data_IF_660282582288
#
_entry.id   IF_660282582288
#
_cell.length_a   1.000
_cell.length_b   1.000
_cell.length_c   1.000
_cell.angle_alpha   90.00
_cell.angle_beta   90.00
_cell.angle_gamma   90.00
#
_symmetry.space_group_name_H-M   'P 1'
#
loop_
_entity.id
_entity.type
_entity.pdbx_description
1 polymer ?
#
# COMPACT_ATOMS: atom_id res chain seq x y z
N UNK A 1 30.97 -4.32 34.60
CA UNK A 1 29.62 -5.99 34.18
C UNK A 1 29.22 -5.44 33.26
N UNK A 2 29.94 -6.14 31.55
CA UNK A 2 29.64 -5.38 30.33
C UNK A 2 27.88 -5.78 29.88
N UNK A 3 27.19 -4.84 29.73
CA UNK A 3 25.78 -4.83 29.04
C UNK A 3 25.81 -5.71 28.30
N UNK A 4 25.75 -7.19 27.68
CA UNK A 4 25.58 -8.30 26.68
C UNK A 4 24.36 -7.10 26.06
N UNK A 5 24.79 -6.66 24.39
CA UNK A 5 24.09 -5.90 23.72
C UNK A 5 23.56 -7.50 22.72
N UNK A 6 22.18 -7.52 23.24
CA UNK A 6 20.63 -8.68 22.47
C UNK A 6 21.42 -8.45 20.46
N UNK A 7 22.53 -9.63 20.22
CA UNK A 7 22.30 -9.18 18.77
C UNK A 7 21.41 -9.72 17.95
N UNK A 8 20.89 -9.18 16.70
CA UNK A 8 20.09 -9.91 15.66
C UNK A 8 20.28 -11.30 15.39
N UNK A 9 21.49 -12.11 15.73
CA UNK A 9 20.95 -13.79 15.44
C UNK A 9 20.34 -14.68 16.61
N UNK A 10 20.55 -14.15 17.90
CA UNK A 10 19.94 -14.24 19.50
C UNK A 10 18.68 -13.94 18.86
N UNK A 11 18.61 -13.05 18.68
CA UNK A 11 16.97 -12.52 18.13
C UNK A 11 16.09 -13.39 16.92
N UNK A 12 17.16 -13.26 16.15
CA UNK A 12 16.37 -14.66 14.73
C UNK A 12 16.29 -16.26 15.16
N UNK A 13 17.40 -16.32 15.36
CA UNK A 13 17.34 -18.37 16.17
C UNK A 13 16.18 -18.07 17.24
N UNK A 14 15.29 -17.44 18.13
CA UNK A 14 14.62 -17.12 19.01
C UNK A 14 13.14 -17.49 17.94
N UNK A 15 12.87 -16.62 17.37
CA UNK A 15 11.80 -16.09 16.08
C UNK A 15 11.65 -17.34 15.46
N UNK A 16 12.82 -18.35 14.99
CA UNK A 16 12.64 -19.29 13.84
C UNK A 16 12.06 -20.58 14.84
N UNK A 17 12.65 -20.58 16.22
CA UNK A 17 12.34 -21.84 16.90
C UNK A 17 10.99 -21.97 17.08
N UNK A 18 10.13 -21.20 17.07
CA UNK A 18 8.70 -20.96 17.38
C UNK A 18 7.99 -21.53 16.18
N UNK A 19 8.32 -21.69 15.15
CA UNK A 19 7.55 -22.30 13.77
C UNK A 19 7.04 -23.12 13.89
N UNK A 20 8.10 -24.33 14.51
CA UNK A 20 7.66 -25.77 14.55
C UNK A 20 7.23 -26.22 15.97
N UNK A 21 5.63 -26.42 16.69
CA UNK A 21 5.53 -27.29 17.57
C UNK A 21 5.86 -26.90 18.77
N UNK A 22 4.81 -27.41 19.97
CA UNK A 22 4.55 -27.69 21.14
C UNK A 22 4.77 -26.37 22.45
N UNK A 23 3.78 -26.12 22.91
CA UNK A 23 3.74 -25.43 24.58
C UNK A 23 4.70 -25.98 25.28
N UNK A 24 6.10 -25.31 25.06
CA UNK A 24 6.80 -25.64 26.33
C UNK A 24 8.18 -24.25 25.99
N UNK A 25 7.80 -23.66 26.35
CA UNK A 25 9.06 -22.11 26.18
C UNK A 25 9.06 -20.83 26.22
N UNK A 26 7.65 -20.58 26.48
CA UNK A 26 7.06 -18.62 26.69
C UNK A 26 8.03 -18.23 27.87
N UNK A 27 8.82 -19.08 28.70
CA UNK A 27 8.87 -18.68 30.01
C UNK A 27 10.68 -18.03 29.73
N UNK A 28 11.35 -18.64 29.40
CA UNK A 28 12.40 -18.71 29.11
C UNK A 28 13.11 -17.57 28.28
N UNK A 29 12.34 -16.54 27.48
CA UNK A 29 12.65 -15.03 26.70
C UNK A 29 12.37 -13.89 27.99
N UNK A 30 11.57 -14.31 28.85
CA UNK A 30 11.27 -13.13 29.75
C UNK A 30 12.30 -13.21 31.14
N UNK A 31 13.81 -14.24 31.01
CA UNK A 31 14.71 -14.44 31.89
C UNK A 31 15.65 -13.29 31.47
N UNK A 32 16.12 -12.83 30.36
CA UNK A 32 16.87 -12.34 30.07
C UNK A 32 17.43 -10.55 30.42
N UNK A 33 15.52 -10.02 30.92
CA UNK A 33 15.64 -8.81 31.13
C UNK A 33 15.62 -8.54 33.01
N UNK A 34 16.40 -8.91 33.53
CA UNK A 34 16.98 -8.62 35.28
C UNK A 34 17.13 -7.40 35.71
N UNK A 35 15.97 -5.92 35.14
CA UNK A 35 16.64 -4.87 35.65
C UNK A 35 15.29 -4.14 34.96
N UNK A 36 14.38 -3.72 35.65
CA UNK A 36 13.59 -2.64 36.20
C UNK A 36 12.57 -2.38 35.23
N UNK A 37 12.06 -2.94 33.70
CA UNK A 37 11.49 -2.59 32.87
C UNK A 37 10.58 -4.02 32.18
N UNK A 38 9.37 -5.14 32.98
CA UNK A 38 9.09 -5.71 31.73
C UNK A 38 8.62 -5.22 30.92
N UNK A 39 9.01 -5.86 29.92
CA UNK A 39 8.11 -5.45 28.09
C UNK A 39 6.95 -6.70 28.28
N UNK A 40 5.51 -5.48 28.20
CA UNK A 40 4.48 -6.03 28.17
C UNK A 40 4.20 -6.21 26.75
N UNK A 41 3.87 -7.38 25.92
CA UNK A 41 3.84 -7.26 23.89
C UNK A 41 2.65 -7.19 24.25
N UNK A 42 2.25 -5.90 23.01
CA UNK A 42 1.39 -5.22 22.12
C UNK A 42 0.15 -6.39 21.75
N UNK A 43 1.19 -7.57 21.49
CA UNK A 43 0.75 -8.25 20.72
C UNK A 43 1.34 -9.40 20.82
N UNK A 44 1.00 -11.34 21.10
CA UNK A 44 1.35 -12.24 21.05
C UNK A 44 2.25 -12.94 19.75
N UNK A 45 3.41 -13.54 19.94
CA UNK A 45 3.44 -14.25 18.63
C UNK A 45 2.72 -14.95 17.80
N UNK A 46 2.26 -14.50 16.77
CA UNK A 46 0.92 -15.40 15.58
C UNK A 46 -0.16 -14.69 15.75
N UNK A 47 -0.43 -13.54 16.29
CA UNK A 47 -1.46 -12.16 16.25
C UNK A 47 -1.31 -11.64 15.43
N UNK A 48 -0.15 -11.27 14.59
CA UNK A 48 0.37 -10.62 13.53
C UNK A 48 1.07 -10.91 12.50
N UNK A 49 0.87 -10.90 11.54
CA UNK A 49 1.51 -11.53 10.36
C UNK A 49 3.25 -11.03 10.06
N UNK A 50 4.07 -11.65 9.77
CA UNK A 50 5.28 -11.57 10.07
C UNK A 50 5.79 -12.01 8.37
N UNK A 51 5.86 -10.87 7.58
CA UNK A 51 6.62 -11.74 6.28
C UNK A 51 7.96 -12.59 6.50
N UNK A 52 8.31 -14.04 5.88
CA UNK A 52 9.20 -14.37 5.32
C UNK A 52 10.00 -13.68 4.42
N UNK A 53 11.51 -13.18 4.42
CA UNK A 53 11.72 -12.38 3.51
C UNK A 53 13.01 -12.75 2.37
N UNK A 54 13.22 -14.18 2.23
CA UNK A 54 14.34 -14.78 1.57
C UNK A 54 14.30 -14.02 0.50
N UNK A 55 15.33 -14.02 -0.08
CA UNK A 55 16.17 -13.40 -1.33
C UNK A 55 15.67 -13.75 -2.47
N UNK A 56 14.96 -15.13 -2.73
CA UNK A 56 13.50 -15.18 -3.51
C UNK A 56 12.38 -16.19 -2.93
N UNK A 57 11.11 -16.04 -4.06
CA UNK A 57 10.66 -17.03 -3.75
C UNK A 57 10.91 -18.65 -3.71
N UNK A 58 10.58 -19.80 -3.24
CA UNK A 58 10.79 -21.20 -2.96
C UNK A 58 10.09 -21.30 -4.84
N UNK A 59 11.51 -22.82 -5.09
CA UNK A 59 10.77 -22.96 -6.56
C UNK A 59 9.55 -23.48 -6.80
N UNK A 60 8.85 -24.27 -7.76
CA UNK A 60 7.63 -24.92 -7.46
C UNK A 60 7.35 -25.19 -9.10
N UNK A 61 5.90 -25.38 -9.32
CA UNK A 61 5.47 -24.88 -10.89
C UNK A 61 5.41 -23.83 -10.94
N UNK A 62 5.21 -23.87 -12.88
CA UNK A 62 4.85 -22.59 -13.53
C UNK A 62 3.78 -21.44 -13.26
N UNK A 63 3.82 -20.79 -12.97
CA UNK A 63 2.71 -19.74 -12.85
C UNK A 63 2.43 -18.69 -13.54
N UNK A 64 1.10 -18.87 -14.30
CA UNK A 64 0.88 -18.32 -15.36
C UNK A 64 0.45 -16.65 -14.75
N UNK A 65 0.88 -15.43 -15.87
CA UNK A 65 0.30 -13.69 -15.10
C UNK A 65 0.31 -13.37 -16.04
N UNK A 66 -1.12 -12.61 -15.63
CA UNK A 66 -1.61 -11.40 -16.27
C UNK A 66 -1.38 -9.96 -15.68
N UNK A 67 -1.35 -8.81 -17.00
CA UNK A 67 -0.85 -7.45 -16.89
C UNK A 67 -1.67 -6.75 -16.50
N UNK A 68 -2.53 -5.93 -16.02
CA UNK A 68 -3.45 -5.10 -16.32
C UNK A 68 -2.76 -3.82 -15.77
N UNK A 69 -2.94 -2.98 -16.14
CA UNK A 69 -2.31 -1.70 -16.64
C UNK A 69 -1.00 -1.69 -16.80
N UNK A 70 -0.66 -1.47 -18.44
CA UNK A 70 0.78 -1.32 -18.63
C UNK A 70 2.08 -0.03 -18.65
N UNK A 71 1.65 0.83 -17.71
CA UNK A 71 2.30 1.93 -17.50
C UNK A 71 3.36 1.79 -17.14
N UNK A 72 4.30 2.82 -16.41
CA UNK A 72 5.46 2.55 -15.21
C UNK A 72 5.22 1.64 -14.33
N UNK A 73 4.25 1.84 -13.75
CA UNK A 73 4.22 1.03 -12.36
C UNK A 73 3.81 -0.57 -12.77
N UNK A 74 2.65 -0.48 -14.10
CA UNK A 74 2.48 -1.84 -14.17
C UNK A 74 3.92 -2.52 -15.20
N UNK A 75 4.86 -2.06 -15.51
CA UNK A 75 6.21 -2.47 -16.15
C UNK A 75 7.23 -2.71 -14.82
N UNK A 76 6.74 -1.91 -13.90
CA UNK A 76 8.00 -1.88 -12.84
C UNK A 76 7.62 -3.61 -11.87
N UNK A 77 6.13 -2.97 -11.83
CA UNK A 77 5.82 -4.79 -11.00
C UNK A 77 5.80 -6.06 -11.28
N UNK A 78 5.87 -5.96 -13.05
CA UNK A 78 5.73 -7.35 -13.46
C UNK A 78 7.43 -7.56 -13.72
N UNK A 79 8.21 -6.28 -13.81
CA UNK A 79 9.63 -6.91 -13.78
C UNK A 79 10.43 -7.60 -12.20
N UNK A 80 9.46 -6.52 -11.24
CA UNK A 80 9.76 -7.15 -9.78
C UNK A 80 9.25 -8.38 -9.48
N UNK A 81 8.38 -8.76 -10.05
CA UNK A 81 7.57 -10.45 -10.14
C UNK A 81 8.59 -11.49 -10.68
N UNK A 82 9.00 -11.40 -11.90
CA UNK A 82 10.44 -11.98 -12.88
C UNK A 82 11.32 -12.07 -11.91
N UNK A 83 11.90 -11.07 -10.45
CA UNK A 83 12.97 -10.92 -9.88
C UNK A 83 13.05 -11.66 -8.71
N UNK A 84 11.25 -11.55 -8.11
CA UNK A 84 11.21 -12.69 -7.24
C UNK A 84 11.15 -14.00 -7.32
N UNK A 85 10.96 -14.71 -8.46
CA UNK A 85 10.63 -15.97 -8.43
C UNK A 85 10.89 -16.68 -9.64
N UNK A 86 11.62 -17.68 -9.88
CA UNK A 86 11.82 -18.30 -10.93
C UNK A 86 10.12 -19.35 -11.55
N UNK A 87 10.22 -19.48 -12.94
CA UNK A 87 8.87 -20.26 -13.33
C UNK A 87 7.76 -18.98 -13.15
N UNK A 88 7.62 -18.02 -13.51
CA UNK A 88 7.16 -17.03 -13.62
C UNK A 88 7.22 -16.80 -15.41
N UNK A 89 5.32 -17.07 -15.90
CA UNK A 89 5.57 -16.96 -17.01
C UNK A 89 4.15 -16.10 -17.63
N UNK A 90 4.89 -14.70 -18.40
CA UNK A 90 3.55 -13.37 -18.85
C UNK A 90 3.00 -13.93 -19.81
N UNK A 91 2.25 -14.38 -19.67
CA UNK A 91 0.91 -14.89 -20.67
C UNK A 91 -0.21 -13.98 -21.40
N UNK A 92 -0.39 -12.60 -20.77
CA UNK A 92 -1.54 -11.83 -21.14
C UNK A 92 -1.19 -10.27 -21.02
N UNK A 93 -1.47 -9.47 -21.66
CA UNK A 93 -1.65 -8.20 -21.13
C UNK A 93 -2.57 -7.48 -21.76
N UNK A 94 -3.32 -6.14 -20.47
CA UNK A 94 -4.30 -4.94 -21.12
C UNK A 94 -3.88 -3.62 -20.50
N UNK A 95 -4.15 -2.85 -21.44
CA UNK A 95 -4.18 -1.83 -21.13
C UNK A 95 -5.42 -0.67 -21.95
N UNK A 96 -5.78 0.42 -21.47
CA UNK A 96 -6.28 1.27 -22.51
C UNK A 96 -5.72 1.59 -24.05
N UNK A 97 -3.99 1.86 -23.91
CA UNK A 97 -3.34 2.74 -25.09
C UNK A 97 -2.51 1.82 -25.06
N UNK A 98 -2.67 1.28 -26.40
CA UNK A 98 -1.58 0.37 -27.26
C UNK A 98 -0.03 0.51 -27.14
N UNK A 99 0.32 1.91 -27.13
CA UNK A 99 1.93 2.94 -26.80
C UNK A 99 2.42 2.05 -25.88
N UNK A 100 1.52 2.14 -24.34
CA UNK A 100 1.72 1.57 -23.11
C UNK A 100 1.60 0.01 -23.37
N UNK A 101 1.08 -0.59 -23.42
CA UNK A 101 1.17 -1.95 -24.04
C UNK A 101 2.30 -2.81 -24.60
N UNK A 102 2.70 -1.87 -26.03
CA UNK A 102 3.75 -2.31 -26.45
C UNK A 102 5.40 -2.36 -25.65
N UNK A 103 4.90 -1.38 -25.17
CA UNK A 103 6.28 -0.79 -24.24
C UNK A 103 6.84 -2.05 -23.60
N UNK A 104 5.69 -2.48 -22.56
CA UNK A 104 5.91 -3.85 -21.75
C UNK A 104 6.21 -4.92 -22.55
N UNK A 105 5.49 -5.12 -23.39
CA UNK A 105 5.55 -6.11 -24.07
C UNK A 105 7.18 -6.71 -24.75
N UNK A 106 7.75 -5.33 -25.32
CA UNK A 106 9.18 -5.13 -25.52
C UNK A 106 10.52 -5.37 -24.23
N UNK A 107 9.79 -5.11 -23.23
CA UNK A 107 10.59 -4.67 -22.24
C UNK A 107 10.62 -6.22 -21.86
N UNK A 108 9.24 -6.97 -21.54
CA UNK A 108 9.36 -8.37 -21.79
C UNK A 108 10.59 -9.24 -22.18
N UNK A 109 10.18 -8.97 -23.75
CA UNK A 109 11.31 -9.79 -24.53
C UNK A 109 12.62 -9.51 -24.41
N UNK A 110 12.91 -7.83 -24.42
CA UNK A 110 14.22 -8.09 -24.47
C UNK A 110 15.34 -8.39 -23.21
N UNK A 111 14.61 -7.87 -22.12
CA UNK A 111 15.15 -7.83 -20.50
C UNK A 111 14.95 -9.32 -19.98
N UNK A 112 13.93 -10.10 -20.31
CA UNK A 112 13.89 -11.02 -19.64
C UNK A 112 13.35 -12.52 -20.48
N UNK A 113 13.70 -12.25 -22.17
CA UNK A 113 13.37 -13.25 -22.85
C UNK A 113 11.74 -13.98 -22.42
N UNK A 114 10.45 -13.02 -22.41
CA UNK A 114 9.43 -13.14 -22.38
C UNK A 114 8.25 -13.15 -23.68
N UNK A 115 8.15 -13.69 -24.07
CA UNK A 115 7.33 -13.23 -25.42
C UNK A 115 5.81 -13.22 -25.03
N UNK A 116 5.10 -12.28 -25.34
CA UNK A 116 3.53 -12.63 -24.96
C UNK A 116 3.29 -12.32 -26.25
N UNK A 117 2.18 -13.16 -26.73
CA UNK A 117 1.69 -13.00 -28.52
C UNK A 117 0.42 -12.30 -28.45
N UNK A 118 0.38 -11.92 -29.38
CA UNK A 118 -0.30 -10.56 -29.73
C UNK A 118 -1.81 -10.88 -30.08
N UNK A 119 -2.07 -12.23 -29.65
CA UNK A 119 -3.32 -12.65 -29.46
C UNK A 119 -4.16 -12.02 -28.12
N UNK A 120 -2.83 -12.50 -27.35
CA UNK A 120 -3.45 -12.23 -25.54
C UNK A 120 -2.58 -10.80 -25.26
N UNK A 121 -2.47 -9.94 -26.14
CA UNK A 121 -2.33 -8.14 -26.36
C UNK A 121 -3.62 -7.54 -25.86
N UNK A 122 -4.23 -7.18 -25.41
CA UNK A 122 -5.85 -6.53 -25.30
C UNK A 122 -6.30 -5.11 -24.95
N UNK A 123 -6.61 -4.07 -25.78
CA UNK A 123 -7.17 -2.73 -25.97
C UNK A 123 -8.29 -2.35 -25.37
N UNK A 124 -8.83 -1.42 -24.53
CA UNK A 124 -9.62 -0.99 -24.38
C UNK A 124 -10.11 -0.76 -22.05
N UNK A 125 -10.99 -0.89 -21.82
CA UNK A 125 -11.40 -0.21 -20.66
C UNK A 125 -12.13 -2.32 -20.38
N UNK A 126 -11.59 -2.59 -21.09
CA UNK A 126 -12.54 -4.21 -21.01
C UNK A 126 -11.22 -5.21 -21.21
N UNK A 127 -10.53 -4.87 -21.35
CA UNK A 127 -8.98 -5.48 -21.47
C UNK A 127 -8.68 -6.10 -20.15
N UNK A 128 -9.52 -5.76 -19.17
CA UNK A 128 -9.22 -6.50 -17.69
C UNK A 128 -9.64 -7.63 -17.81
N UNK A 129 -11.30 -8.09 -18.22
CA UNK A 129 -11.99 -9.24 -18.11
C UNK A 129 -10.80 -9.98 -19.57
N UNK A 130 -10.70 -9.88 -20.23
CA UNK A 130 -9.82 -11.00 -21.38
C UNK A 130 -8.19 -11.23 -20.83
N UNK A 131 -7.93 -10.57 -20.23
CA UNK A 131 -6.37 -11.00 -19.43
C UNK A 131 -6.94 -11.66 -18.20
N UNK A 132 -7.76 -12.05 -17.44
CA UNK A 132 -8.26 -12.80 -16.72
C UNK A 132 -8.84 -14.19 -17.12
N UNK A 133 -9.50 -14.23 -18.52
CA UNK A 133 -10.17 -15.30 -18.92
C UNK A 133 -9.28 -15.39 -19.60
N UNK A 134 -7.45 -15.65 -20.12
CA UNK A 134 -6.81 -15.56 -20.60
C UNK A 134 -5.93 -17.17 -19.80
N UNK A 135 -6.47 -17.70 -19.20
CA UNK A 135 -6.12 -18.83 -18.58
C UNK A 135 -4.92 -18.77 -17.61
N UNK A 136 -4.97 -17.89 -16.94
CA UNK A 136 -3.48 -17.00 -15.81
C UNK A 136 -3.98 -17.72 -14.50
N UNK A 137 -3.14 -18.10 -13.77
CA UNK A 137 -2.68 -18.37 -12.79
C UNK A 137 -3.57 -17.06 -11.57
N UNK A 138 -2.72 -16.00 -11.80
CA UNK A 138 -2.16 -14.76 -11.48
C UNK A 138 -2.87 -13.77 -11.73
N UNK A 139 -2.90 -12.48 -11.38
CA UNK A 139 -3.39 -11.36 -12.11
C UNK A 139 -2.39 -9.74 -11.48
N UNK A 140 -1.21 -9.10 -11.60
CA UNK A 140 -1.34 -8.11 -11.29
C UNK A 140 -2.22 -6.66 -12.06
N UNK A 141 -2.73 -5.87 -10.85
CA UNK A 141 -3.42 -5.07 -11.36
C UNK A 141 -3.23 -3.55 -10.75
N UNK A 142 -2.31 -3.10 -11.90
CA UNK A 142 -1.88 -1.67 -12.04
C UNK A 142 -2.31 -0.20 -12.35
N UNK A 143 -3.50 -0.65 -13.05
CA UNK A 143 -4.34 0.52 -14.06
C UNK A 143 -4.16 1.57 -12.30
N UNK A 144 -5.01 2.66 -13.33
CA UNK A 144 -5.34 3.66 -11.98
C UNK A 144 -6.16 3.26 -10.79
N UNK A 145 -6.37 3.92 -9.69
CA UNK A 145 -7.00 3.33 -8.13
C UNK A 145 -8.13 2.99 -8.55
N UNK A 146 -9.23 3.85 -9.42
CA UNK A 146 -10.59 4.24 -9.46
C UNK A 146 -11.33 2.52 -10.11
N UNK A 147 -10.40 2.14 -10.95
CA UNK A 147 -10.85 1.01 -11.49
C UNK A 147 -10.22 -0.58 -10.67
N UNK A 148 -8.94 -0.41 -9.84
CA UNK A 148 -8.61 -1.66 -9.13
C UNK A 148 -10.17 -2.20 -8.09
N UNK A 149 -11.02 -1.85 -8.09
CA UNK A 149 -12.10 -2.81 -6.87
C UNK A 149 -13.14 -3.66 -8.29
N UNK A 150 -13.61 -3.17 -9.55
CA UNK A 150 -14.01 -3.41 -10.64
C UNK A 150 -13.55 -5.11 -11.00
N UNK A 151 -11.86 -4.66 -10.80
CA UNK A 151 -11.03 -5.76 -11.57
C UNK A 151 -10.48 -6.49 -10.78
N UNK A 152 -10.34 -6.16 -9.34
CA UNK A 152 -9.80 -7.11 -8.15
C UNK A 152 -11.55 -8.09 -8.29
N UNK A 153 -12.38 -7.38 -8.46
CA UNK A 153 -13.65 -8.34 -7.77
C UNK A 153 -13.92 -9.61 -9.25
N UNK A 154 -13.85 -9.11 -10.36
CA UNK A 154 -13.71 -10.06 -11.22
C UNK A 154 -12.56 -11.01 -11.75
N UNK A 155 -11.51 -10.29 -10.89
CA UNK A 155 -10.50 -11.50 -10.65
C UNK A 155 -10.82 -12.75 -9.79
N UNK A 156 -11.45 -12.21 -8.52
CA UNK A 156 -11.74 -13.47 -7.57
C UNK A 156 -13.08 -14.10 -7.93
N UNK A 157 -14.03 -13.60 -8.71
CA UNK A 157 -15.00 -14.06 -9.05
C UNK A 157 -14.43 -15.31 -9.67
N UNK A 158 -13.13 -14.84 -10.86
CA UNK A 158 -12.75 -16.15 -11.51
C UNK A 158 -11.41 -17.25 -11.18
N UNK A 159 -11.51 -16.74 -10.08
CA UNK A 159 -11.00 -17.40 -8.82
C UNK A 159 -9.22 -17.43 -8.58
N UNK A 160 -8.91 -16.11 -9.25
CA UNK A 160 -7.55 -15.51 -9.83
C UNK A 160 -6.46 -15.14 -8.38
N UNK A 161 -5.37 -15.57 -8.05
CA UNK A 161 -4.33 -14.95 -7.07
C UNK A 161 -4.08 -13.82 -7.84
N UNK A 162 -4.10 -12.14 -6.54
CA UNK A 162 -4.34 -10.81 -7.08
C UNK A 162 -2.88 -10.51 -6.57
N UNK A 163 -2.49 -9.53 -7.10
CA UNK A 163 -1.99 -8.44 -6.92
C UNK A 163 -2.35 -6.93 -6.78
N UNK A 164 -2.50 -5.84 -5.93
CA UNK A 164 -3.20 -4.80 -6.46
C UNK A 164 -1.99 -3.83 -5.80
N UNK A 165 -2.38 -2.93 -6.64
CA UNK A 165 -1.08 -1.60 -6.71
C UNK A 165 -2.22 -0.80 -5.58
N UNK A 166 -1.29 -0.10 -4.52
CA UNK A 166 -2.21 0.61 -3.80
C UNK A 166 -2.14 1.94 -4.45
N UNK A 167 -2.78 2.91 -4.24
CA UNK A 167 -4.38 2.68 -3.27
C UNK A 167 -5.19 1.86 -3.80
N UNK A 168 -5.81 0.92 -3.26
CA UNK A 168 -7.31 0.10 -3.76
C UNK A 168 -8.47 0.47 -3.96
N UNK A 169 -9.16 1.54 -3.44
CA UNK A 169 -9.92 2.49 -3.67
C UNK A 169 -9.68 3.70 -3.69
N UNK A 170 -10.56 4.51 -4.02
CA UNK A 170 -10.78 6.26 -4.15
C UNK A 170 -11.56 6.79 -3.49
N UNK A 171 -12.78 6.33 -2.92
CA UNK A 171 -14.11 6.19 -2.86
C UNK A 171 -14.85 4.79 -2.00
N UNK A 172 -16.03 5.80 -1.31
CA UNK A 172 -16.71 4.94 -0.44
C UNK A 172 -17.69 3.09 -1.19
N UNK A 173 -17.65 3.05 -1.94
CA UNK A 173 -18.12 2.51 -3.30
C UNK A 173 -16.85 1.32 -3.01
N UNK A 174 -15.73 1.53 -3.82
CA UNK A 174 -14.96 1.44 -4.24
C UNK A 174 -14.49 0.34 -2.90
N UNK A 175 -14.25 1.02 -1.82
CA UNK A 175 -13.98 0.57 -0.44
C UNK A 175 -14.81 -0.93 -0.40
N UNK A 176 -16.31 -0.45 -0.19
CA UNK A 176 -17.09 -1.65 0.50
C UNK A 176 -17.23 -2.94 -1.06
N UNK A 177 -16.73 -2.50 -1.98
CA UNK A 177 -16.63 -3.76 -3.24
C UNK A 177 -14.83 -4.58 -2.93
N UNK A 178 -13.75 -3.88 -2.33
CA UNK A 178 -12.61 -4.36 -2.48
C UNK A 178 -13.30 -5.39 -1.03
N UNK A 179 -13.52 -4.72 -0.02
CA UNK A 179 -14.00 -5.60 1.21
C UNK A 179 -14.78 -6.76 0.98
N UNK A 180 -16.13 -6.73 -0.09
CA UNK A 180 -16.53 -8.11 -0.41
C UNK A 180 -15.94 -8.95 -0.95
N UNK A 181 -15.17 -8.28 -2.32
CA UNK A 181 -14.11 -9.60 -2.74
C UNK A 181 -13.24 -9.92 -1.93
N UNK A 182 -12.35 -9.42 -0.84
CA UNK A 182 -11.16 -10.09 0.04
C UNK A 182 -11.86 -11.06 0.91
N UNK A 183 -13.20 -10.64 1.06
CA UNK A 183 -14.35 -11.94 2.13
C UNK A 183 -14.35 -13.05 1.13
N UNK A 184 -14.67 -12.37 -0.16
CA UNK A 184 -14.81 -13.78 -1.30
C UNK A 184 -13.05 -14.29 -1.55
N UNK A 185 -12.22 -13.36 -1.80
CA UNK A 185 -11.14 -14.08 -1.68
C UNK A 185 -10.78 -15.18 -0.90
N UNK A 186 -10.86 -14.98 0.28
CA UNK A 186 -10.53 -15.75 1.65
C UNK A 186 -11.51 -16.87 2.19
N UNK A 187 -12.83 -16.96 1.14
CA UNK A 187 -13.46 -18.28 1.01
C UNK A 187 -13.17 -19.21 -0.12
N UNK A 188 -11.85 -18.54 -0.94
CA UNK A 188 -11.87 -19.31 -1.90
C UNK A 188 -9.84 -19.68 -2.17
N UNK A 189 -9.75 -19.85 -0.86
CA UNK A 189 -8.40 -19.43 -0.66
C UNK A 189 -7.17 -18.69 -1.24
N UNK A 190 -7.89 -17.73 -1.83
CA UNK A 190 -6.86 -16.76 -3.17
C UNK A 190 -6.47 -16.36 -2.02
N UNK A 191 -4.69 -15.87 -2.80
CA UNK A 191 -4.06 -14.77 -1.89
C UNK A 191 -3.87 -13.69 -2.70
N UNK A 192 -4.02 -13.09 -1.82
CA UNK A 192 -3.65 -11.27 -2.15
C UNK A 192 -3.18 -10.71 -1.75
N UNK A 193 -2.03 -9.73 -2.26
CA UNK A 193 -0.78 -8.81 -1.96
C UNK A 193 -1.52 -7.27 -2.16
N UNK A 194 -0.61 -6.42 -1.81
CA UNK A 194 -1.30 -5.07 -1.74
C UNK A 194 0.20 -4.46 -2.18
N UNK A 195 0.63 -3.30 -2.98
CA UNK A 195 1.61 -2.56 -3.48
C UNK A 195 1.73 -1.65 -2.01
N UNK A 196 1.91 -2.06 -0.49
CA UNK A 196 1.99 -1.83 0.29
C UNK A 196 3.78 -1.97 1.44
N UNK A 197 4.44 -1.93 -0.02
CA UNK A 197 5.91 -2.34 -0.38
C UNK A 197 6.41 -2.17 1.42
N UNK A 198 5.93 -1.07 2.54
CA UNK A 198 6.74 -0.74 3.55
C UNK A 198 6.39 -2.20 4.49
N UNK A 199 5.51 -3.23 4.20
CA UNK A 199 5.11 -4.00 4.81
C UNK A 199 5.65 -5.37 4.39
N UNK A 200 7.01 -5.31 3.66
CA UNK A 200 8.25 -6.10 3.26
C UNK A 200 9.31 -5.75 3.29
N UNK A 201 9.81 -4.26 3.77
CA UNK A 201 10.21 -3.77 3.76
C UNK A 201 10.80 -3.94 5.01
N UNK A 202 12.60 -4.64 4.95
CA UNK A 202 13.42 -5.22 6.23
C UNK A 202 13.24 -4.32 7.60
N UNK A 203 13.64 -2.87 7.40
CA UNK A 203 13.24 -1.81 8.57
C UNK A 203 12.04 -1.95 9.20
N UNK A 204 11.39 -1.91 8.70
CA UNK A 204 9.78 -1.84 8.63
C UNK A 204 9.63 -3.03 9.30
N UNK A 205 9.50 -4.36 8.39
CA UNK A 205 9.01 -5.39 9.70
C UNK A 205 9.85 -5.80 10.75
N UNK A 206 11.03 -5.40 10.93
CA UNK A 206 11.60 -5.84 12.36
C UNK A 206 11.45 -4.63 13.36
N UNK A 207 11.36 -3.24 12.95
CA UNK A 207 10.28 -2.47 13.77
C UNK A 207 9.20 -2.60 14.01
N UNK A 208 8.68 -3.45 13.74
CA UNK A 208 7.20 -3.54 13.98
C UNK A 208 6.92 -4.62 14.61
N UNK A 209 8.18 -6.16 14.56
CA UNK A 209 8.31 -7.04 15.59
C UNK A 209 8.48 -6.44 16.89
N UNK A 210 9.35 -5.31 16.83
CA UNK A 210 9.76 -5.01 18.42
C UNK A 210 8.76 -4.30 19.11
N UNK A 211 8.09 -3.58 18.36
CA UNK A 211 6.73 -2.08 18.76
C UNK A 211 6.08 -3.63 19.65
N UNK A 212 5.54 -4.55 18.42
CA UNK A 212 4.52 -5.98 19.19
C UNK A 212 4.82 -6.36 20.20
N UNK A 213 6.10 -6.33 20.43
CA UNK A 213 7.44 -7.01 21.65
C UNK A 213 7.18 -6.02 22.78
N UNK A 214 6.43 -4.83 22.61
CA UNK A 214 6.07 -3.33 23.63
C UNK A 214 7.75 -3.03 24.28
N UNK A 215 8.17 -2.58 23.04
CA UNK A 215 9.55 -1.86 23.28
C UNK A 215 9.25 -0.66 23.51
N UNK A 216 8.39 -0.04 22.36
CA UNK A 216 7.62 1.79 22.84
C UNK A 216 6.70 1.46 23.95
N UNK A 217 6.43 0.34 24.47
CA UNK A 217 4.78 0.08 25.37
C UNK A 217 3.72 0.41 24.89
N UNK A 218 2.60 1.12 24.78
CA UNK A 218 0.95 0.78 24.40
C UNK A 218 1.58 2.32 23.86
N UNK A 219 1.13 2.24 22.51
CA UNK A 219 1.09 3.69 21.50
C UNK A 219 0.13 4.77 21.62
N UNK A 220 0.28 5.98 21.69
CA UNK A 220 -0.05 6.91 22.21
C UNK A 220 -0.16 7.68 21.34
N UNK A 221 0.13 8.16 20.08
CA UNK A 221 0.07 8.93 18.87
C UNK A 221 0.85 8.74 18.29
N UNK A 222 1.17 9.36 17.12
CA UNK A 222 1.75 9.71 15.94
C UNK A 222 1.83 10.67 14.84
N UNK A 223 3.42 11.00 14.39
CA UNK A 223 3.50 11.81 13.31
C UNK A 223 3.24 10.97 11.52
N UNK A 224 2.77 11.22 10.91
CA UNK A 224 3.02 10.88 9.11
C UNK A 224 3.28 11.64 8.65
N UNK A 225 3.87 11.46 7.43
CA UNK A 225 4.46 12.59 7.03
C UNK A 225 4.79 12.32 5.29
N UNK A 226 4.26 12.94 4.13
CA UNK A 226 4.28 12.69 2.74
C UNK A 226 4.70 14.54 2.24
N UNK A 227 5.59 14.98 3.00
CA UNK A 227 5.46 16.05 1.99
C UNK A 227 7.19 16.17 1.04
N UNK A 228 6.45 16.01 -0.20
CA UNK A 228 7.49 16.19 -1.59
C UNK A 228 7.23 17.27 -2.61
N UNK A 229 7.73 17.64 -3.29
CA UNK A 229 7.95 18.30 -4.52
C UNK A 229 6.55 17.44 -5.12
N UNK A 230 6.33 18.51 -6.32
CA UNK A 230 5.10 17.91 -6.98
C UNK A 230 5.68 16.94 -7.79
N UNK A 231 4.44 16.00 -8.53
CA UNK A 231 4.94 14.89 -9.26
C UNK A 231 4.69 15.25 -10.49
N UNK A 232 4.86 14.12 -11.71
CA UNK A 232 4.64 14.69 -12.71
C UNK A 232 3.34 14.86 -13.53
N UNK A 233 3.59 16.19 -14.76
CA UNK A 233 1.86 16.01 -14.94
C UNK A 233 2.42 15.99 -16.27
N UNK A 234 1.17 16.02 -17.02
CA UNK A 234 1.25 15.81 -18.78
C UNK A 234 0.53 17.14 -19.39
N UNK A 235 0.61 17.59 -19.84
CA UNK A 235 -0.15 18.47 -20.41
C UNK A 235 -0.96 18.14 -21.79
N UNK A 236 -2.28 18.18 -22.40
CA UNK A 236 -3.21 18.05 -23.14
C UNK A 236 -2.57 18.00 -24.39
N UNK A 237 -2.00 16.89 -25.26
CA UNK A 237 -1.58 16.67 -26.47
C UNK A 237 -2.50 17.34 -27.48
N UNK A 238 -2.82 17.34 -28.72
CA UNK A 238 -3.83 17.57 -29.62
C UNK A 238 -4.49 16.35 -30.42
N UNK A 239 -5.24 16.13 -30.41
CA UNK A 239 -5.96 14.58 -31.00
C UNK A 239 -6.60 14.11 -29.60
N UNK A 240 -6.04 14.12 -28.53
CA UNK A 240 -6.25 13.75 -27.39
C UNK A 240 -7.97 14.01 -26.71
N UNK A 241 -9.22 12.91 -26.46
CA UNK A 241 -10.06 13.60 -25.87
C UNK A 241 -9.53 13.81 -24.06
N UNK A 242 -10.97 14.27 -23.78
CA UNK A 242 -10.72 14.66 -22.04
C UNK A 242 -10.49 13.61 -21.71
N UNK A 243 -11.31 12.04 -21.66
CA UNK A 243 -11.04 10.79 -20.98
C UNK A 243 -9.55 10.57 -21.34
N UNK A 244 -8.85 10.62 -22.60
CA UNK A 244 -7.85 10.21 -22.69
C UNK A 244 -6.60 10.86 -22.34
N UNK A 245 -6.81 12.56 -22.02
CA UNK A 245 -6.21 13.06 -21.38
C UNK A 245 -5.79 12.60 -19.90
N UNK A 246 -7.52 13.00 -19.10
CA UNK A 246 -7.40 12.26 -17.59
C UNK A 246 -6.80 11.18 -17.52
N UNK A 247 -6.98 10.29 -18.07
CA UNK A 247 -6.52 8.59 -17.75
C UNK A 247 -4.88 9.03 -18.04
N UNK A 248 -4.21 9.54 -19.13
CA UNK A 248 -2.48 10.06 -19.55
C UNK A 248 -2.11 10.67 -17.81
N UNK A 249 -2.99 11.61 -17.59
CA UNK A 249 -2.08 12.58 -16.66
C UNK A 249 -3.19 12.10 -15.02
N UNK A 250 -3.17 10.63 -15.05
CA UNK A 250 -4.40 10.32 -14.40
C UNK A 250 -4.02 10.73 -12.29
N UNK A 251 -2.78 11.10 -12.10
CA UNK A 251 -2.38 11.46 -10.76
C UNK A 251 -3.13 12.60 -10.53
N UNK A 252 -3.06 13.44 -11.69
CA UNK A 252 -3.63 14.81 -11.05
C UNK A 252 -5.22 14.88 -11.03
N UNK A 253 -5.85 13.78 -11.35
CA UNK A 253 -7.37 14.08 -11.30
C UNK A 253 -7.82 13.12 -10.07
N UNK A 254 -8.86 13.52 -9.02
CA UNK A 254 -9.27 13.06 -7.85
C UNK A 254 -9.80 12.02 -8.29
N UNK A 255 -10.64 12.41 -9.31
CA UNK A 255 -11.87 10.68 -9.52
C UNK A 255 -10.93 9.45 -9.89
N UNK A 256 -9.82 9.54 -10.50
CA UNK A 256 -8.71 8.63 -11.04
C UNK A 256 -8.08 8.42 -9.58
N UNK A 257 -7.36 8.94 -9.17
CA UNK A 257 -6.35 8.81 -7.84
C UNK A 257 -6.88 9.02 -6.42
N UNK A 258 -7.86 9.60 -6.25
CA UNK A 258 -8.20 9.84 -4.81
C UNK A 258 -7.41 11.29 -4.13
N UNK A 259 -6.87 11.92 -5.22
CA UNK A 259 -5.72 13.27 -4.33
C UNK A 259 -4.54 12.94 -3.50
N UNK A 260 -3.53 12.96 -3.84
CA UNK A 260 -2.02 12.78 -3.20
C UNK A 260 -2.05 12.45 -1.93
N UNK A 261 -2.97 12.80 -0.96
CA UNK A 261 -3.52 12.25 0.52
C UNK A 261 -3.73 10.93 0.45
N UNK A 262 -4.90 10.42 -0.66
CA UNK A 262 -5.23 8.85 -1.31
C UNK A 262 -4.00 7.90 -1.72
N UNK A 263 -3.75 8.43 -2.96
CA UNK A 263 -2.57 8.16 -3.66
C UNK A 263 -1.11 7.78 -3.36
N UNK A 264 -0.49 8.72 -2.79
CA UNK A 264 0.90 8.65 -2.43
C UNK A 264 1.16 8.80 -0.46
N UNK A 265 0.19 9.39 0.09
CA UNK A 265 0.00 9.15 1.70
C UNK A 265 -0.15 8.44 2.27
N UNK A 266 -1.29 7.65 1.67
CA UNK A 266 -1.67 6.50 2.28
C UNK A 266 -0.90 5.45 2.64
N UNK A 267 0.35 5.68 2.02
CA UNK A 267 1.54 4.71 2.56
C UNK A 267 2.05 5.09 4.03
N UNK A 268 2.22 5.96 4.60
CA UNK A 268 2.02 6.53 5.80
C UNK A 268 0.90 6.32 6.80
N UNK A 269 -0.29 6.62 6.12
CA UNK A 269 -1.33 6.40 7.18
C UNK A 269 -1.59 5.01 7.50
N UNK A 270 -1.10 4.04 6.75
CA UNK A 270 -1.08 2.40 6.48
C UNK A 270 -0.43 2.13 7.49
N UNK A 271 0.77 2.54 7.44
CA UNK A 271 2.34 2.07 8.42
C UNK A 271 1.67 2.28 9.93
N UNK A 272 1.26 3.20 10.30
CA UNK A 272 0.60 3.32 11.58
C UNK A 272 -0.91 2.84 11.98
N UNK A 273 -1.78 2.32 11.11
CA UNK A 273 -2.64 1.71 11.28
C UNK A 273 -2.43 -0.24 11.08
N UNK A 274 -1.21 -0.56 10.59
CA UNK A 274 -0.58 -2.17 10.77
C UNK A 274 0.22 -1.74 11.87
N UNK A 275 1.17 -1.15 12.37
CA UNK A 275 1.75 -0.88 13.46
C UNK A 275 0.99 -0.92 15.05
N UNK A 276 0.10 -0.29 15.03
CA UNK A 276 -1.26 0.18 16.08
C UNK A 276 -2.26 -1.22 16.20
N UNK A 277 -2.68 -1.37 14.89
CA UNK A 277 -3.94 -2.50 14.90
C UNK A 277 -5.28 -1.42 15.11
N UNK A 278 -4.73 0.00 14.97
CA UNK A 278 -5.83 0.81 15.89
C UNK A 278 -7.14 0.98 14.48
N UNK A 279 -8.36 1.53 14.84
CA UNK A 279 -9.39 1.43 14.26
C UNK A 279 -9.69 2.97 14.04
N UNK A 280 -9.88 3.50 12.97
CA UNK A 280 -10.37 5.76 12.97
C UNK A 280 -11.56 4.95 13.52
N UNK A 281 -11.55 6.28 14.18
CA UNK A 281 -13.41 6.91 14.55
C UNK A 281 -13.58 7.83 13.78
N UNK A 282 -13.13 9.48 13.78
CA UNK A 282 -12.80 9.96 13.02
C UNK A 282 -12.15 10.97 12.08
N UNK A 283 -12.16 11.99 11.11
CA UNK A 283 -10.96 12.92 10.62
C UNK A 283 -12.10 14.04 10.65
N UNK A 284 -10.64 15.10 10.99
CA UNK A 284 -10.91 16.53 10.82
C UNK A 284 -9.78 17.10 10.07
N UNK A 285 -9.82 17.87 8.79
CA UNK A 285 -9.15 18.29 8.27
C UNK A 285 -9.02 19.53 7.67
N UNK A 286 -8.09 20.29 7.06
CA UNK A 286 -7.79 21.45 6.56
C UNK A 286 -6.96 20.81 5.21
N UNK A 287 -6.83 21.66 4.09
CA UNK A 287 -6.20 21.66 2.51
C UNK A 287 -6.64 22.89 2.08
N UNK A 288 -5.27 22.91 0.95
CA UNK A 288 -5.91 23.96 -0.08
C UNK A 288 -5.19 23.57 -1.65
N UNK A 289 -5.44 24.14 -2.43
CA UNK A 289 -4.95 24.17 -3.71
C UNK A 289 -4.12 25.16 -4.11
N UNK A 290 -2.78 25.36 -4.39
CA UNK A 290 -1.96 26.84 -4.42
C UNK A 290 -1.41 26.60 -5.58
N UNK A 291 -0.57 25.47 -5.61
CA UNK A 291 0.08 25.61 -6.94
C UNK A 291 0.35 24.59 -8.07
N UNK A 292 -0.78 23.62 -8.27
CA UNK A 292 -1.43 22.97 -9.26
C UNK A 292 -1.26 23.39 -10.44
N UNK A 293 -0.63 22.62 -11.58
CA UNK A 293 -1.19 23.38 -13.12
C UNK A 293 -2.39 22.57 -13.85
N UNK A 294 -2.51 21.13 -12.91
CA UNK A 294 -3.63 20.72 -14.13
C UNK A 294 -4.38 19.82 -12.50
N UNK A 295 -5.46 19.08 -13.25
CA UNK A 295 -6.36 18.54 -12.82
C UNK A 295 -7.19 19.21 -11.39
N UNK A 296 -7.94 18.65 -10.88
CA UNK A 296 -9.10 18.98 -9.57
C UNK A 296 -8.22 18.61 -7.78
N UNK A 297 -6.99 18.52 -8.07
CA UNK A 297 -6.75 18.05 -6.69
C UNK A 297 -6.23 19.45 -5.78
N UNK A 298 -6.17 18.94 -4.44
CA UNK A 298 -5.40 19.97 -3.58
C UNK A 298 -3.97 19.90 -3.96
N UNK A 299 -2.85 20.53 -3.15
CA UNK A 299 -1.41 20.52 -3.08
C UNK A 299 -0.85 20.09 -1.42
N UNK A 300 -1.94 20.39 -0.83
CA UNK A 300 -1.47 20.09 0.73
C UNK A 300 -2.61 19.65 1.56
N UNK A 301 -2.16 18.70 2.69
CA UNK A 301 -3.25 18.27 3.19
C UNK A 301 -2.36 18.75 5.30
N UNK A 302 -3.65 18.46 6.46
CA UNK A 302 -3.63 18.44 7.37
C UNK A 302 -4.96 17.83 7.94
N UNK A 303 -4.34 16.82 8.53
CA UNK A 303 -5.44 15.61 9.11
C UNK A 303 -5.40 15.55 10.79
N UNK A 304 -6.53 15.48 11.48
CA UNK A 304 -6.09 14.86 12.78
C UNK A 304 -6.89 13.45 12.58
N UNK A 305 -6.35 12.58 12.70
CA UNK A 305 -7.37 11.40 12.90
C UNK A 305 -7.27 10.84 14.25
N UNK A 306 -8.91 10.78 15.03
CA UNK A 306 -9.10 10.21 16.45
C UNK A 306 -9.82 8.66 15.95
N UNK A 307 -8.92 7.84 16.96
CA UNK A 307 -8.82 6.04 16.89
C UNK A 307 -10.16 5.95 17.77
N UNK A 308 -10.90 4.91 17.82
CA UNK A 308 -11.67 4.49 18.35
C UNK A 308 -11.40 4.74 20.14
N UNK A 309 -9.96 4.13 20.40
CA UNK A 309 -9.55 4.59 21.14
C UNK A 309 -9.19 5.59 22.25
N UNK A 310 -9.56 7.18 21.45
CA UNK A 310 -9.17 8.46 21.64
C UNK A 310 -7.80 8.80 21.65
N UNK A 311 -6.98 7.51 21.02
CA UNK A 311 -5.81 8.17 20.30
C UNK A 311 -5.38 8.98 19.25
N UNK A 312 -4.87 9.81 18.82
CA UNK A 312 -4.81 10.65 17.82
C UNK A 312 -3.61 10.37 16.94
N UNK A 313 -4.20 10.08 15.54
CA UNK A 313 -2.82 10.16 14.49
C UNK A 313 -2.74 11.39 13.74
N UNK A 314 -1.69 12.48 13.82
CA UNK A 314 -1.29 13.78 13.33
C UNK A 314 -0.63 13.50 11.59
N UNK A 315 -1.35 13.21 10.77
CA UNK A 315 -0.84 12.98 9.15
C UNK A 315 -1.05 14.16 8.67
N UNK A 316 0.26 15.04 7.88
CA UNK A 316 0.58 15.95 6.65
C UNK A 316 0.95 15.61 5.55
N UNK A 317 0.61 16.05 4.82
CA UNK A 317 0.99 15.75 3.09
C UNK A 317 1.09 16.49 2.10
N UNK A 318 2.29 17.15 1.11
CA UNK A 318 2.08 18.41 0.61
C UNK A 318 3.06 17.91 -0.61
N UNK A 319 2.18 18.43 -1.55
CA UNK A 319 2.93 18.00 -3.08
C UNK A 319 3.63 20.07 -3.99
N UNK A 320 4.17 20.51 -3.55
CA UNK A 320 4.96 21.62 -3.73
C UNK A 320 6.47 21.77 -4.01
N UNK A 321 6.95 22.46 -5.29
CA UNK A 321 8.73 22.20 -5.08
C UNK A 321 8.69 23.80 -3.96
N UNK A 322 10.24 23.49 -4.35
CA UNK A 322 10.74 24.64 -3.26
C UNK A 322 10.42 24.61 -2.01
N UNK A 323 10.06 23.33 -1.44
CA UNK A 323 9.76 23.10 0.45
C UNK A 323 10.53 22.04 0.77
N UNK A 324 10.48 22.46 2.14
CA UNK A 324 11.35 20.84 2.59
C UNK A 324 10.32 19.61 2.65
N UNK A 325 11.34 18.51 2.08
CA UNK A 325 10.76 16.90 2.36
C UNK A 325 11.06 16.77 3.50
N UNK A 326 9.67 15.78 3.74
CA UNK A 326 10.23 14.82 4.60
C UNK A 326 8.93 13.70 4.00
N UNK A 327 9.60 12.38 4.51
CA UNK A 327 8.35 11.48 3.84
C UNK A 327 8.50 10.01 4.95
N UNK A 328 8.50 9.90 6.16
CA UNK A 328 8.03 8.91 6.94
C UNK A 328 7.28 9.08 8.26
N UNK A 329 7.52 8.58 9.14
CA UNK A 329 6.70 8.23 10.31
C UNK A 329 7.71 8.21 12.14
N UNK A 330 6.59 8.75 12.73
CA UNK A 330 7.11 8.81 14.51
C UNK A 330 6.14 8.25 14.68
N UNK A 331 5.91 7.56 15.48
CA UNK A 331 5.06 6.47 16.72
C UNK A 331 5.43 6.35 17.87
N UNK A 332 4.37 7.06 19.06
CA UNK A 332 5.12 7.10 20.15
C UNK A 332 4.10 6.43 20.90
N UNK A 333 4.65 6.10 21.73
CA UNK A 333 4.33 5.23 22.99
C UNK A 333 4.65 5.76 24.41
N UNK A 334 4.23 4.91 25.17
CA UNK A 334 4.35 5.25 26.74
C UNK A 334 5.72 4.77 27.25
N UNK A 335 6.89 4.14 26.68
CA UNK A 335 8.03 3.70 27.25
C UNK A 335 9.51 4.32 25.97
N UNK A 336 8.63 4.68 25.11
CA UNK A 336 9.64 5.38 23.85
C UNK A 336 8.52 5.61 22.65
N UNK A 337 9.38 5.55 21.58
CA UNK A 337 8.98 5.98 20.11
C UNK A 337 10.30 5.43 19.07
N UNK A 338 9.69 4.95 18.13
CA UNK A 338 10.04 4.53 16.83
C UNK A 338 9.97 5.89 16.09
N UNK A 339 11.33 6.28 14.93
CA UNK A 339 11.80 6.80 13.96
C UNK A 339 11.90 5.91 12.36
N UNK A 340 10.90 6.39 11.60
CA UNK A 340 11.54 5.62 10.28
C UNK A 340 12.69 6.32 9.52
N UNK A 341 12.94 8.09 9.70
CA UNK A 341 13.90 8.30 9.51
C UNK A 341 15.23 8.33 9.36
N UNK A 342 15.40 7.52 10.54
CA UNK A 342 16.59 7.17 10.81
C UNK A 342 16.43 5.56 11.30
N UNK A 343 14.75 5.11 11.39
CA UNK A 343 15.09 3.58 11.56
C UNK A 343 15.87 3.01 13.15
N UNK A 344 15.13 4.06 14.31
CA UNK A 344 15.79 4.01 15.42
C UNK A 344 14.14 3.64 16.51
N UNK A 345 14.37 3.12 17.73
CA UNK A 345 13.31 3.19 18.81
C UNK A 345 14.30 3.90 19.85
N UNK A 346 13.99 4.85 20.12
CA UNK A 346 14.53 5.28 21.41
C UNK A 346 13.60 5.25 22.50
N UNK A 347 14.17 5.52 24.08
CA UNK A 347 13.30 5.16 25.14
C UNK A 347 12.69 6.55 25.37
N UNK A 348 12.47 6.91 26.75
CA UNK A 348 11.81 8.17 27.15
C UNK A 348 12.56 9.17 27.58
N UNK A 349 13.95 9.05 27.58
CA UNK A 349 15.37 9.88 27.80
C UNK A 349 16.10 9.87 26.69
N UNK A 350 15.64 9.75 25.36
CA UNK A 350 15.73 9.85 24.42
C UNK A 350 16.97 8.96 24.00
N UNK A 351 17.52 7.96 24.48
CA UNK A 351 18.67 6.64 24.17
C UNK A 351 17.69 6.33 23.01
N UNK A 352 18.95 5.36 22.36
CA UNK A 352 18.54 4.70 21.22
C UNK A 352 19.09 3.10 21.80
N UNK A 353 17.53 2.48 21.65
CA UNK A 353 17.78 1.28 22.57
C UNK A 353 17.75 -0.36 21.52
N UNK A 354 16.87 0.60 19.84
CA UNK A 354 17.22 -0.31 19.23
C UNK A 354 17.96 0.86 17.57
N UNK A 355 18.47 0.09 16.62
CA UNK A 355 18.54 0.97 15.59
C UNK A 355 18.75 -0.73 14.29
N UNK A 356 18.53 -0.28 13.15
CA UNK A 356 18.42 -1.04 12.06
C UNK A 356 19.36 -1.11 11.75
N UNK A 357 20.26 -2.39 11.73
CA UNK A 357 21.90 -2.63 11.17
C UNK A 357 21.56 -2.58 9.56
N UNK A 358 21.72 -1.85 9.01
CA UNK A 358 22.01 -1.89 7.22
C UNK A 358 22.83 -2.65 7.22
N UNK A 359 24.04 -2.89 7.79
CA UNK A 359 25.19 -3.17 7.15
C UNK A 359 25.36 -5.08 7.77
N UNK A 360 24.78 -5.59 8.29
CA UNK A 360 24.23 -6.77 8.53
C UNK A 360 23.20 -7.29 7.99
N UNK A 361 22.31 -6.31 7.38
CA UNK A 361 20.92 -6.78 6.65
C UNK A 361 21.56 -7.18 5.30
N UNK A 362 22.49 -6.18 4.50
CA UNK A 362 22.88 -6.46 3.37
C UNK A 362 24.37 -7.28 3.38
N UNK A 363 24.54 -8.24 4.59
CA UNK A 363 25.67 -9.22 4.56
C UNK A 363 24.89 -10.17 4.26
N UNK A 364 23.88 -10.23 4.94
CA UNK A 364 22.72 -12.07 5.39
C UNK A 364 22.08 -11.76 3.80
N UNK A 365 21.43 -10.97 3.45
CA UNK A 365 20.71 -10.88 2.11
C UNK A 365 21.29 -10.16 0.86
N UNK A 366 20.66 -10.57 -0.60
CA UNK A 366 21.00 -9.80 -1.44
C UNK A 366 20.21 -9.10 -1.82
N UNK A 367 18.79 -9.78 -1.77
CA UNK A 367 17.62 -8.52 -1.91
C UNK A 367 16.94 -8.38 -1.30
N UNK A 368 17.36 -6.54 -1.44
CA UNK A 368 16.57 -5.46 -0.36
C UNK A 368 15.64 -4.64 -1.24
N UNK A 369 15.56 -4.44 -2.12
CA UNK A 369 14.23 -4.02 -3.26
C UNK A 369 12.56 -4.93 -2.32
N UNK A 370 12.03 -3.90 -1.17
CA UNK A 370 10.98 -4.30 -0.81
C UNK A 370 9.75 -4.41 -1.94
N UNK A 371 10.01 -4.17 -3.28
CA UNK A 371 8.61 -4.11 -4.09
C UNK A 371 9.12 -5.39 -4.65
N UNK A 372 10.14 -6.37 -4.61
CA UNK A 372 9.88 -7.16 -5.21
C UNK A 372 10.28 -8.67 -4.25
N UNK A 373 10.79 -8.26 -2.80
CA UNK A 373 10.02 -8.92 -1.96
C UNK A 373 8.38 -8.87 -1.27
N UNK A 374 8.19 -8.19 -1.68
CA UNK A 374 6.28 -7.82 -1.93
C UNK A 374 5.95 -9.56 -2.82
N UNK A 375 6.47 -9.50 -3.71
CA UNK A 375 6.29 -10.63 -4.80
C UNK A 375 6.89 -11.83 -4.14
N UNK A 376 7.89 -11.90 -3.89
CA UNK A 376 8.70 -13.10 -2.85
C UNK A 376 7.53 -13.62 -1.88
N UNK A 377 7.19 -13.31 -1.23
CA UNK A 377 5.98 -13.57 -0.35
C UNK A 377 4.83 -14.12 -1.17
N UNK A 378 4.32 -13.03 -1.85
CA UNK A 378 3.01 -13.46 -2.71
C UNK A 378 2.96 -14.78 -3.06
N UNK A 379 4.39 -14.84 -4.18
CA UNK A 379 4.62 -16.44 -4.43
C UNK A 379 4.72 -17.74 -3.62
N UNK A 380 5.39 -16.94 -2.60
CA UNK A 380 5.49 -18.45 -1.81
C UNK A 380 4.03 -18.86 -0.90
N UNK A 381 3.76 -17.69 -0.80
CA UNK A 381 1.94 -18.46 -0.51
C UNK A 381 1.22 -19.12 -1.29
N UNK A 382 1.58 -18.39 -2.74
CA UNK A 382 0.71 -19.44 -3.81
C UNK A 382 1.39 -20.80 -3.99
N UNK A 383 2.54 -20.94 -4.00
CA UNK A 383 3.05 -22.10 -4.07
C UNK A 383 3.04 -23.18 -2.61
N UNK A 384 3.04 -22.57 -1.33
CA UNK A 384 2.68 -23.17 -0.90
C UNK A 384 1.04 -23.63 -0.12
N UNK A 385 -0.03 -23.31 -1.22
CA UNK A 385 -1.18 -23.06 -1.17
C UNK A 385 -1.80 -22.33 0.66
N UNK A 386 -1.55 -21.51 0.57
CA UNK A 386 -1.41 -20.96 2.53
C UNK A 386 -2.64 -19.26 1.67
N UNK A 387 -3.01 -18.96 2.29
CA UNK A 387 -4.11 -17.79 1.71
C UNK A 387 -3.69 -17.20 2.20
N UNK A 388 -2.80 -15.45 1.76
CA UNK A 388 -2.84 -14.36 2.67
C UNK A 388 -3.64 -13.29 2.04
N UNK A 389 -4.10 -12.48 2.91
CA UNK A 389 -5.27 -11.07 2.46
C UNK A 389 -4.70 -10.07 3.24
N UNK A 390 -3.65 -8.96 2.39
CA UNK A 390 -3.51 -7.34 2.73
C UNK A 390 -4.69 -6.60 1.93
N UNK A 391 -5.92 -7.04 1.09
CA UNK A 391 -6.52 -6.46 0.24
C UNK A 391 -7.67 -4.97 1.64
N UNK A 392 -7.57 -6.18 2.63
CA UNK A 392 -8.73 -5.98 3.80
C UNK A 392 -7.79 -4.62 4.46
N UNK A 393 -6.67 -5.00 4.70
CA UNK A 393 -5.74 -4.12 5.66
C UNK A 393 -5.38 -2.64 4.78
N UNK A 394 -5.40 -2.32 3.28
CA UNK A 394 -5.15 -1.85 2.33
C UNK A 394 -5.95 -0.99 1.99
N UNK A 395 -7.68 -1.46 1.84
CA UNK A 395 -8.60 -0.94 2.04
C UNK A 395 -9.02 0.00 2.96
N UNK A 396 -8.70 -0.61 4.41
CA UNK A 396 -8.95 0.11 5.19
C UNK A 396 -7.85 1.75 5.41
N UNK A 397 -7.00 1.37 5.44
CA UNK A 397 -5.97 2.24 4.98
C UNK A 397 -6.86 3.37 3.78
N UNK A 398 -6.88 2.91 2.72
CA UNK A 398 -7.43 3.66 1.73
C UNK A 398 -8.47 4.53 1.67
N UNK A 399 -9.05 3.66 2.89
CA UNK A 399 -10.84 4.72 3.18
C UNK A 399 -10.34 5.60 4.44
N UNK A 400 -9.37 5.51 5.47
CA UNK A 400 -8.90 6.68 6.32
C UNK A 400 -7.93 7.86 5.16
N UNK A 401 -7.21 7.52 4.20
CA UNK A 401 -7.07 8.57 3.03
C UNK A 401 -8.21 9.39 2.87
N UNK A 402 -9.59 8.77 2.16
CA UNK A 402 -10.46 9.07 1.76
C UNK A 402 -11.15 10.12 2.87
N UNK A 403 -11.37 9.56 4.14
CA UNK A 403 -11.87 10.54 5.06
C UNK A 403 -11.24 11.72 5.00
N UNK A 404 -9.64 11.59 5.25
CA UNK A 404 -8.81 12.90 5.45
C UNK A 404 -9.11 13.78 4.42
N UNK A 405 -9.57 13.46 3.07
CA UNK A 405 -9.65 14.40 1.78
C UNK A 405 -11.03 14.82 1.87
N UNK A 406 -12.43 14.40 2.67
CA UNK A 406 -13.51 14.49 2.54
C UNK A 406 -13.51 15.56 3.71
N UNK A 407 -12.73 15.42 4.68
CA UNK A 407 -12.87 16.12 5.88
C UNK A 407 -12.45 18.10 5.76
N UNK A 408 -11.39 17.43 4.65
CA UNK A 408 -9.95 18.76 4.07
C UNK A 408 -11.55 19.52 3.15
N UNK A 409 -12.13 18.64 2.13
CA UNK A 409 -13.17 19.29 1.03
C UNK A 409 -14.23 20.09 1.75
N UNK A 410 -14.80 19.84 2.35
CA UNK A 410 -16.26 19.94 3.19
C UNK A 410 -15.96 21.02 4.65
N UNK A 411 -14.51 20.86 4.77
CA UNK A 411 -14.79 21.75 6.07
C UNK A 411 -15.17 21.27 6.98
N UNK A 412 -15.11 19.75 7.48
CA UNK A 412 -15.95 19.47 8.88
C UNK A 412 -15.59 18.18 8.79
N UNK A 413 -15.88 17.71 10.36
CA UNK A 413 -15.30 16.57 10.73
C UNK A 413 -16.21 15.12 9.95
N UNK A 414 -15.62 14.23 9.68
CA UNK A 414 -16.46 13.03 8.84
C UNK A 414 -15.88 11.57 10.08
N UNK A 415 -17.14 10.53 9.99
CA UNK A 415 -16.57 9.69 11.09
C UNK A 415 -16.78 8.84 10.05
N UNK A 416 -15.78 7.15 10.73
CA UNK A 416 -15.70 6.45 10.12
C UNK A 416 -17.56 5.52 9.53
N UNK A 417 -18.07 5.43 9.93
CA UNK A 417 -18.96 5.07 9.60
C UNK A 417 -20.08 6.12 8.46
N UNK A 418 -20.13 7.26 8.96
CA UNK A 418 -20.50 8.44 7.92
C UNK A 418 -19.98 8.18 6.05
N UNK A 419 -18.71 7.71 6.03
CA UNK A 419 -17.79 7.35 5.26
C UNK A 419 -17.93 6.38 4.48
N UNK A 420 -17.92 5.29 5.59
CA UNK A 420 -18.06 3.88 5.36
C UNK A 420 -18.99 3.56 4.33
N UNK A 421 -20.10 4.40 4.75
CA UNK A 421 -21.96 3.86 4.14
C UNK A 421 -21.94 5.06 3.59
N UNK A 422 -20.92 6.05 2.88
CA UNK A 422 -20.87 7.24 1.82
C UNK A 422 -21.33 6.23 0.76
N UNK A 423 -22.39 7.02 -0.54
CA UNK A 423 -22.61 7.08 -1.68
C UNK A 423 -21.41 7.44 -2.10
N UNK A 424 -20.85 8.14 -1.85
CA UNK A 424 -19.35 8.38 -2.84
C UNK A 424 -18.96 7.88 -4.08
N UNK A 425 -19.04 8.13 -5.13
CA UNK A 425 -18.48 7.36 -5.97
C UNK A 425 -18.08 8.08 -7.18
N UNK A 426 -16.68 7.56 -7.59
CA UNK A 426 -16.05 8.30 -8.59
C UNK A 426 -16.15 7.43 -9.86
N UNK A 427 -16.90 6.52 -9.93
CA UNK A 427 -16.49 5.85 -10.99
C UNK A 427 -17.60 6.52 -12.09
N UNK A 428 -17.18 6.72 -13.18
CA UNK A 428 -18.09 7.43 -14.77
C UNK A 428 -18.86 6.77 -14.91
N UNK A 429 -20.27 6.90 -15.19
CA UNK A 429 -21.35 6.17 -15.84
C UNK A 429 -20.90 5.67 -17.11
N UNK A 430 -20.39 6.04 -18.06
CA UNK A 430 -19.81 5.76 -19.20
C UNK A 430 -17.96 5.54 -19.57
N UNK A 431 -17.32 4.67 -20.02
CA UNK A 431 -15.93 4.26 -19.82
C UNK A 431 -15.61 4.10 -21.33
N UNK A 432 -15.43 5.48 -22.19
CA UNK A 432 -14.94 5.60 -23.27
C UNK A 432 -14.04 6.40 -23.56
N UNK A 433 -13.20 5.99 -24.81
CA UNK A 433 -12.53 7.48 -24.82
C UNK A 433 -13.32 8.44 -25.46
N UNK A 434 -13.80 9.81 -25.31
CA UNK A 434 -14.63 10.78 -25.28
C UNK A 434 -13.94 11.86 -24.62
N UNK A 435 -15.30 12.90 -25.13
CA UNK A 435 -15.62 14.26 -24.27
C UNK A 435 -16.25 13.70 -22.87
N UNK A 436 -15.77 14.48 -22.66
CA UNK A 436 -16.21 14.58 -20.24
C UNK A 436 -17.27 16.27 -20.22
N UNK A 437 -18.14 15.98 -19.43
CA UNK A 437 -18.39 16.71 -18.99
C UNK A 437 -17.76 17.66 -17.92
N UNK A 438 -16.75 18.64 -18.57
CA UNK A 438 -15.98 19.11 -17.63
C UNK A 438 -16.94 19.75 -16.14
N UNK A 439 -18.27 19.91 -16.40
CA UNK A 439 -18.77 20.78 -15.43
C UNK A 439 -19.16 20.39 -14.70
N UNK A 440 -19.32 18.55 -14.88
CA UNK A 440 -19.81 17.69 -13.53
C UNK A 440 -19.04 17.81 -12.26
N UNK A 441 -19.79 17.95 -11.10
CA UNK A 441 -19.47 18.28 -9.98
C UNK A 441 -17.70 17.51 -9.45
N UNK A 442 -18.43 16.10 -10.24
CA UNK A 442 -16.90 15.14 -9.92
C UNK A 442 -15.98 15.96 -10.25
N UNK A 443 -15.63 16.91 -11.07
CA UNK A 443 -14.28 17.69 -11.70
C UNK A 443 -14.03 18.39 -11.26
N UNK A 444 -14.78 18.97 -10.18
CA UNK A 444 -15.02 20.49 -9.36
C UNK A 444 -13.90 20.74 -8.10
N UNK A 445 -13.00 21.94 -8.40
CA UNK A 445 -12.40 21.71 -6.80
C UNK A 445 -13.24 22.30 -5.94
N UNK A 446 -13.42 21.24 -4.90
CA UNK A 446 -13.94 21.48 -3.76
C UNK A 446 -13.55 22.78 -2.88
N UNK A 447 -14.46 23.90 -2.42
CA UNK A 447 -13.53 24.83 -1.24
C UNK A 447 -14.56 25.00 -0.36
N UNK A 448 -14.01 24.82 0.77
CA UNK A 448 -14.67 24.37 2.18
C UNK A 448 -15.20 26.19 2.59
N UNK A 449 -16.19 25.84 3.39
CA UNK A 449 -16.81 27.28 3.85
C UNK A 449 -18.13 27.88 3.15
N UNK A 450 -17.94 29.08 3.58
CA UNK A 450 -18.97 30.27 2.87
C UNK A 450 -17.85 31.66 2.48
N UNK A 451 -18.56 31.85 1.55
CA UNK A 451 -18.07 33.32 0.91
C UNK A 451 -18.20 34.19 2.57
N UNK A 452 -17.06 35.11 2.87
CA UNK A 452 -17.54 36.12 3.96
C UNK A 452 -17.96 37.54 2.59
N UNK A 453 -19.19 37.92 3.00
CA UNK A 453 -19.86 39.04 2.36
C UNK A 453 -19.53 40.31 2.83
#
# INVERSE_FOLDING_TARGET
>A
MSEEKMNRRSFLHASTVLGVGSVVGASALLSACKGGNELVPLKQPGEFYVPELPDKAIDGKELKVGLVGCGGRGNGAVSDLLNAANGIKVVALGDVFEDRLQSVRNNLKERYNQEVLAENCFIGFDAYKQVIDSGIDMVILTTPPVFRPIHFQYAVQKGKHSFLEKPIAVDAKGYRTIMASAKQAQAKNLSVITGTQRHHQRPYVEANKLIQAGYIGEITGGNVYWNQSMLWYRNREKGWSDMEWMIRDWVNWKWLSGDHIVEQHVHNIDVFLWMSGYKVAKATAFGSRQRRVTGDQYDNFSVDFEMENGVHLHSMCRQIDGCSNAIGEIIYGTKGSWNSFDHEIKDLKGNVIWKFDKAAAEAEFKQHNPYVLEHVDWVNHIRKGTMHDEATDCAISSLAGVMGREAAYKGSTITWDEMSKSDLDYMPEKLELGAMDMKNPLFQLEVPGKEQK
#
